data_IF_837364116741
#
_entry.id   IF_837364116741
#
_cell.length_a   1.000
_cell.length_b   1.000
_cell.length_c   1.000
_cell.angle_alpha   90.00
_cell.angle_beta   90.00
_cell.angle_gamma   90.00
#
_symmetry.space_group_name_H-M   'P 1'
#
loop_
_entity.id
_entity.type
_entity.pdbx_description
1 polymer ?
#
# COMPACT_ATOMS: atom_id res chain seq x y z
N UNK A 1 -25.71 8.25 35.33
CA UNK A 1 -24.45 7.72 34.08
C UNK A 1 -24.85 6.30 34.27
N UNK A 2 -26.01 5.84 33.65
CA UNK A 2 -26.51 4.35 33.39
C UNK A 2 -25.21 3.99 31.78
N UNK A 3 -24.20 3.49 32.46
CA UNK A 3 -23.27 2.78 31.80
C UNK A 3 -24.12 1.49 30.76
N UNK A 4 -24.95 1.63 29.79
CA UNK A 4 -25.70 0.13 29.12
C UNK A 4 -24.52 -0.31 28.35
N UNK A 5 -24.21 -1.40 28.93
CA UNK A 5 -22.96 -2.05 28.44
C UNK A 5 -23.95 -2.80 27.18
N UNK A 6 -22.98 -2.87 25.59
CA UNK A 6 -24.23 -3.46 24.95
C UNK A 6 -23.93 -4.69 24.98
N UNK A 7 -25.45 -5.45 24.75
CA UNK A 7 -25.32 -6.97 25.06
C UNK A 7 -24.75 -7.57 24.23
N UNK A 8 -23.48 -8.34 24.41
CA UNK A 8 -22.90 -9.19 23.10
C UNK A 8 -23.82 -10.04 22.73
N UNK A 9 -24.24 -10.42 21.13
CA UNK A 9 -25.09 -11.07 20.93
C UNK A 9 -24.81 -12.65 20.38
N UNK A 10 -26.22 -13.17 20.66
CA UNK A 10 -25.78 -14.60 21.13
C UNK A 10 -25.04 -14.94 19.77
N UNK A 11 -24.37 -15.75 19.18
CA UNK A 11 -22.75 -16.38 18.12
C UNK A 11 -22.63 -17.71 18.34
N UNK A 12 -22.69 -18.76 17.16
CA UNK A 12 -22.02 -19.94 17.42
C UNK A 12 -20.86 -19.84 16.26
N UNK A 13 -19.59 -21.05 16.54
CA UNK A 13 -18.58 -21.21 15.66
C UNK A 13 -17.90 -20.89 14.21
N UNK A 14 -20.17 -21.25 13.81
CA UNK A 14 -20.36 -21.46 12.27
C UNK A 14 -20.34 -19.72 11.36
N UNK A 15 -21.03 -18.90 12.47
CA UNK A 15 -20.78 -17.68 12.25
C UNK A 15 -20.13 -17.23 11.44
N UNK A 16 -19.66 -16.11 10.63
CA UNK A 16 -19.11 -15.37 10.52
C UNK A 16 -19.34 -14.05 10.30
N UNK A 17 -17.99 -13.37 10.74
CA UNK A 17 -18.37 -11.71 10.79
C UNK A 17 -18.45 -11.40 9.21
N UNK A 18 -19.42 -9.99 9.03
CA UNK A 18 -19.55 -9.48 7.64
C UNK A 18 -18.75 -8.17 7.84
N UNK A 19 -17.72 -8.28 7.44
CA UNK A 19 -16.92 -7.17 6.64
C UNK A 19 -17.38 -6.22 5.83
N UNK A 20 -17.18 -5.08 5.74
CA UNK A 20 -17.52 -4.28 4.60
C UNK A 20 -16.56 -4.13 3.50
N UNK A 21 -15.12 -4.14 3.87
CA UNK A 21 -14.13 -4.12 3.22
C UNK A 21 -12.54 -3.64 4.05
N UNK A 22 -11.89 -3.27 3.21
CA UNK A 22 -10.72 -2.95 3.83
C UNK A 22 -10.21 -1.54 3.94
N UNK A 23 -10.02 -1.19 5.32
CA UNK A 23 -9.96 0.33 5.68
C UNK A 23 -8.62 0.89 5.43
N UNK A 24 -7.62 0.62 5.88
CA UNK A 24 -5.88 0.61 5.97
C UNK A 24 -5.43 -0.71 5.73
N UNK A 25 -4.36 -0.52 5.11
CA UNK A 25 -2.92 -1.40 5.75
C UNK A 25 -1.93 -0.52 6.42
N UNK A 26 -0.86 -1.31 6.72
CA UNK A 26 0.01 -0.94 7.55
C UNK A 26 1.29 -0.88 7.05
N UNK A 27 2.35 -0.08 6.89
CA UNK A 27 3.46 -0.41 5.91
C UNK A 27 4.36 0.11 7.13
N UNK A 28 5.04 -1.03 7.54
CA UNK A 28 6.57 -0.49 8.78
C UNK A 28 7.62 0.12 7.98
N UNK A 29 8.27 0.70 8.49
CA UNK A 29 9.12 2.06 7.98
C UNK A 29 10.19 2.04 9.17
N UNK A 30 11.68 2.49 9.00
CA UNK A 30 12.68 2.95 9.90
C UNK A 30 11.99 4.54 10.30
N UNK A 31 11.98 5.29 9.47
CA UNK A 31 11.42 6.90 9.61
C UNK A 31 9.84 7.08 8.71
N UNK A 32 9.29 7.48 9.37
CA UNK A 32 7.82 7.56 8.85
C UNK A 32 7.32 8.81 8.24
N UNK A 33 8.33 9.79 8.55
CA UNK A 33 8.21 11.30 8.10
C UNK A 33 9.29 10.81 6.76
N UNK A 34 10.19 10.47 6.41
CA UNK A 34 11.00 10.39 5.20
C UNK A 34 9.88 9.65 4.26
N UNK A 35 9.65 8.45 5.00
CA UNK A 35 8.79 7.48 4.08
C UNK A 35 7.11 8.15 3.30
N UNK A 36 6.45 8.75 4.32
CA UNK A 36 5.47 9.94 3.84
C UNK A 36 5.93 10.61 2.71
N UNK A 37 7.37 11.05 2.54
CA UNK A 37 7.55 12.09 1.59
C UNK A 37 8.09 11.27 0.16
N UNK A 38 8.69 10.22 0.46
CA UNK A 38 9.04 9.06 -0.56
C UNK A 38 7.12 8.84 -1.66
N UNK A 39 6.44 8.49 -0.69
CA UNK A 39 5.21 8.45 -1.16
C UNK A 39 4.50 9.52 -1.73
N UNK A 40 4.49 10.59 -1.02
CA UNK A 40 3.86 11.70 -1.75
C UNK A 40 4.54 12.30 -3.15
N UNK A 41 5.83 12.12 -3.36
CA UNK A 41 6.58 12.47 -4.26
C UNK A 41 6.49 11.82 -5.89
N UNK A 42 6.49 9.94 -4.83
CA UNK A 42 6.79 9.12 -6.13
C UNK A 42 5.12 8.75 -6.74
N UNK A 43 4.39 8.24 -5.71
CA UNK A 43 3.05 7.99 -6.01
C UNK A 43 2.03 8.95 -5.74
N UNK A 44 1.69 10.41 -5.50
CA UNK A 44 0.99 11.32 -5.42
C UNK A 44 0.36 11.02 -3.99
N UNK A 45 0.76 10.38 -3.24
CA UNK A 45 -0.43 10.39 -2.20
C UNK A 45 -0.03 11.02 -1.57
N UNK A 46 -1.18 11.37 -0.47
CA UNK A 46 -1.30 12.80 0.56
C UNK A 46 -1.22 12.28 1.86
N UNK A 47 -0.52 13.30 2.72
CA UNK A 47 -0.10 12.82 4.09
C UNK A 47 -1.63 13.70 4.71
N UNK A 48 -1.81 13.32 5.59
CA UNK A 48 -3.08 13.35 6.32
C UNK A 48 -2.97 14.42 7.03
N UNK A 49 -1.80 13.50 8.02
CA UNK A 49 -1.51 14.05 9.64
C UNK A 49 -0.28 12.88 10.03
N UNK A 50 0.56 13.77 10.98
CA UNK A 50 1.96 12.50 10.96
C UNK A 50 1.76 12.92 13.13
N UNK A 51 2.02 11.92 13.37
CA UNK A 51 2.22 12.14 15.15
C UNK A 51 3.96 11.18 15.49
N UNK A 52 4.09 11.19 16.60
CA UNK A 52 5.41 10.41 16.83
C UNK A 52 5.91 9.28 16.07
N UNK A 53 4.54 8.30 16.10
CA UNK A 53 5.18 6.99 15.32
C UNK A 53 4.66 6.73 13.99
N UNK A 54 3.34 7.76 13.55
CA UNK A 54 2.49 7.35 12.55
C UNK A 54 1.95 8.57 11.68
N UNK A 55 2.97 8.30 10.53
CA UNK A 55 2.12 9.00 9.02
C UNK A 55 0.66 8.71 8.30
N UNK A 56 -0.08 8.86 8.35
CA UNK A 56 -1.61 8.76 7.79
C UNK A 56 -1.77 9.43 6.62
N UNK A 57 -1.95 8.11 5.39
CA UNK A 57 -1.61 8.72 4.14
C UNK A 57 -3.05 7.89 3.54
N UNK A 58 -3.28 8.83 2.25
CA UNK A 58 -4.61 8.71 1.37
C UNK A 58 -3.99 8.46 0.50
N UNK A 59 -4.68 7.75 -0.42
CA UNK A 59 -4.31 7.18 -1.78
C UNK A 59 -5.51 7.54 -2.99
N UNK A 60 -5.78 8.31 -3.78
CA UNK A 60 -7.38 7.78 -3.85
C UNK A 60 -8.18 8.12 -2.60
N UNK A 61 -9.55 7.43 -2.68
CA UNK A 61 -10.37 6.39 -2.19
C UNK A 61 -10.03 6.16 -0.42
N UNK A 62 -8.51 5.82 -0.76
CA UNK A 62 -8.19 4.31 0.45
C UNK A 62 -7.10 4.66 1.36
N UNK A 63 -6.79 4.33 2.12
CA UNK A 63 -6.08 4.96 2.85
C UNK A 63 -5.07 4.04 3.52
N UNK A 64 -3.64 4.30 3.97
CA UNK A 64 -2.33 3.16 4.65
C UNK A 64 -1.87 4.05 5.79
N UNK A 65 -1.55 3.27 6.08
CA UNK A 65 -0.44 4.08 7.47
C UNK A 65 1.11 3.61 7.48
N UNK A 66 2.15 4.57 7.42
CA UNK A 66 3.44 4.35 7.65
C UNK A 66 3.59 4.40 9.54
N UNK A 67 4.01 3.42 9.91
CA UNK A 67 4.56 2.88 11.07
C UNK A 67 5.87 2.82 11.34
N UNK A 68 6.20 3.54 12.31
CA UNK A 68 7.60 3.78 12.75
C UNK A 68 7.88 2.76 13.67
N UNK A 69 9.18 1.80 13.08
CA UNK A 69 9.35 0.58 13.49
C UNK A 69 10.64 0.27 13.67
N UNK A 70 11.68 0.68 14.51
CA UNK A 70 13.23 0.70 14.99
C UNK A 70 13.99 -0.09 14.51
N UNK A 71 13.45 -1.07 14.92
CA UNK A 71 14.49 -2.23 14.03
C UNK A 71 13.34 -3.14 12.81
N UNK A 72 12.63 -2.65 11.56
CA UNK A 72 12.12 -2.92 10.36
C UNK A 72 12.77 -4.15 9.82
N UNK A 73 12.25 -5.01 9.80
CA UNK A 73 12.66 -6.07 8.53
C UNK A 73 12.06 -5.78 7.73
N UNK A 74 12.59 -6.35 6.05
CA UNK A 74 11.59 -6.21 5.15
C UNK A 74 11.01 -7.90 5.12
N UNK A 75 9.94 -8.32 5.36
CA UNK A 75 8.81 -9.41 5.28
C UNK A 75 9.57 -10.30 4.35
N UNK A 76 9.87 -9.61 2.90
CA UNK A 76 10.31 -10.54 1.73
C UNK A 76 11.85 -10.87 1.92
N UNK A 77 12.06 -12.06 1.28
CA UNK A 77 13.41 -12.77 1.34
C UNK A 77 13.98 -11.84 0.19
N UNK A 78 15.69 -11.96 0.17
CA UNK A 78 16.05 -11.23 -0.94
C UNK A 78 15.75 -11.78 -2.09
N UNK A 79 15.09 -11.17 -3.13
CA UNK A 79 15.04 -11.45 -4.46
C UNK A 79 13.26 -12.22 -4.40
N UNK A 80 12.70 -12.32 -3.46
CA UNK A 80 11.47 -12.31 -3.43
C UNK A 80 10.10 -11.05 -3.24
N UNK A 81 9.14 -11.26 -3.58
CA UNK A 81 8.24 -9.99 -3.55
C UNK A 81 6.74 -10.32 -3.30
N UNK A 82 6.65 -11.09 -2.20
CA UNK A 82 5.53 -12.27 -2.03
C UNK A 82 4.40 -11.07 -1.27
N UNK A 83 5.31 -10.70 -0.67
CA UNK A 83 4.57 -9.55 0.31
C UNK A 83 4.81 -8.15 -0.02
N UNK A 84 3.54 -7.95 -0.78
CA UNK A 84 3.63 -6.34 -1.90
C UNK A 84 2.25 -5.57 -1.69
N UNK A 85 2.37 -4.35 -1.75
CA UNK A 85 1.00 -3.65 -2.15
C UNK A 85 1.02 -2.70 -3.29
N UNK A 86 -0.44 -3.00 -3.73
CA UNK A 86 -0.55 -2.17 -5.05
C UNK A 86 -1.35 -1.26 -4.99
N UNK A 87 -0.75 -0.48 -6.27
CA UNK A 87 -1.87 0.82 -6.35
C UNK A 87 -1.71 0.93 -7.69
N UNK A 88 -3.33 1.39 -7.63
CA UNK A 88 -3.99 1.55 -9.06
C UNK A 88 -3.32 2.71 -9.64
N UNK A 89 -2.73 2.62 -11.25
CA UNK A 89 -3.19 3.52 -11.67
C UNK A 89 -4.02 3.61 -13.17
N UNK A 90 -4.41 4.81 -13.42
CA UNK A 90 -5.18 4.60 -14.54
C UNK A 90 -4.25 4.50 -15.83
N UNK A 91 -4.88 3.73 -17.11
CA UNK A 91 -4.16 3.43 -18.38
C UNK A 91 -2.92 4.35 -18.57
N UNK A 92 -3.99 5.72 -19.07
CA UNK A 92 -2.97 6.85 -19.72
C UNK A 92 -1.74 7.48 -18.32
N UNK A 93 -2.07 6.61 -17.18
CA UNK A 93 -0.69 7.49 -15.72
C UNK A 93 0.30 6.38 -16.34
N UNK A 94 -0.05 5.19 -16.56
CA UNK A 94 0.99 4.11 -16.22
C UNK A 94 2.41 4.70 -16.84
N UNK A 95 2.74 4.98 -17.99
CA UNK A 95 3.75 5.50 -18.90
C UNK A 95 4.30 6.64 -18.35
N UNK A 96 3.69 7.14 -17.56
CA UNK A 96 3.80 8.70 -17.63
C UNK A 96 4.47 8.56 -15.99
N UNK A 97 4.02 7.26 -14.74
CA UNK A 97 4.44 6.62 -13.66
C UNK A 97 6.37 6.35 -13.91
N UNK A 98 6.11 5.69 -14.81
CA UNK A 98 7.63 5.01 -15.61
C UNK A 98 8.60 5.99 -15.61
N UNK A 99 8.00 6.75 -16.01
CA UNK A 99 9.13 8.12 -16.38
C UNK A 99 9.39 8.85 -15.73
N UNK A 100 8.42 8.92 -14.19
CA UNK A 100 8.76 9.87 -13.40
C UNK A 100 9.37 8.99 -11.88
N UNK A 101 9.27 7.41 -12.00
CA UNK A 101 10.05 6.81 -11.48
C UNK A 101 11.38 7.08 -11.68
N UNK A 102 11.54 6.93 -12.98
CA UNK A 102 13.19 6.83 -13.97
C UNK A 102 13.86 8.35 -13.50
N UNK A 103 13.01 9.38 -13.26
CA UNK A 103 13.58 10.35 -13.76
C UNK A 103 14.26 10.69 -11.62
N UNK A 104 13.61 10.25 -10.74
CA UNK A 104 13.36 10.55 -9.19
C UNK A 104 14.68 9.18 -8.66
N UNK A 105 15.49 8.07 -10.01
CA UNK A 105 16.34 7.12 -9.49
C UNK A 105 15.65 5.88 -8.62
N UNK A 106 14.51 5.56 -8.78
CA UNK A 106 13.95 4.73 -8.68
C UNK A 106 13.62 3.70 -9.61
N UNK A 107 14.60 2.61 -9.20
CA UNK A 107 14.53 1.72 -10.23
C UNK A 107 13.69 0.18 -10.20
N UNK A 108 13.22 0.08 -11.22
CA UNK A 108 12.13 -1.54 -11.52
C UNK A 108 12.69 -2.88 -10.98
N UNK A 109 12.30 -3.32 -10.41
CA UNK A 109 13.06 -4.74 -9.54
C UNK A 109 12.00 -5.48 -10.93
N UNK A 110 10.87 -5.16 -10.93
CA UNK A 110 9.85 -6.33 -11.85
C UNK A 110 9.25 -5.01 -12.57
N UNK A 111 8.90 -5.69 -14.09
CA UNK A 111 7.85 -5.59 -14.83
C UNK A 111 7.18 -6.94 -15.45
N UNK A 112 5.44 -6.77 -15.84
CA UNK A 112 5.04 -7.26 -16.29
C UNK A 112 3.97 -6.59 -17.05
N UNK A 113 3.46 -7.30 -18.51
CA UNK A 113 2.20 -6.38 -19.21
C UNK A 113 1.64 -7.76 -19.61
N UNK A 114 1.52 -8.97 -18.96
CA UNK A 114 1.10 -10.39 -19.62
C UNK A 114 -0.30 -10.26 -18.62
N UNK A 115 -1.71 -10.50 -19.18
CA UNK A 115 -2.92 -10.24 -18.95
C UNK A 115 -3.15 -12.26 -18.43
N UNK A 116 -2.27 -12.40 -17.77
CA UNK A 116 -2.34 -13.83 -17.22
C UNK A 116 -2.37 -14.10 -15.96
N UNK A 117 -2.41 -12.82 -15.07
CA UNK A 117 -2.80 -12.25 -13.60
C UNK A 117 -4.00 -12.37 -13.35
N UNK A 118 -4.56 -12.59 -11.94
CA UNK A 118 -5.49 -12.56 -11.80
C UNK A 118 -6.15 -11.17 -11.97
N UNK A 119 -5.78 -9.86 -11.64
CA UNK A 119 -5.37 -8.61 -11.77
C UNK A 119 -5.24 -8.20 -13.05
N UNK A 120 -5.82 -8.27 -14.60
CA UNK A 120 -4.87 -7.51 -15.73
C UNK A 120 -4.41 -6.92 -15.95
N UNK A 121 -3.60 -6.76 -16.31
CA UNK A 121 -3.14 -4.85 -16.14
C UNK A 121 -1.84 -5.10 -16.91
N UNK A 122 -0.81 -3.91 -16.50
CA UNK A 122 0.35 -3.86 -16.55
C UNK A 122 0.63 -3.63 -15.14
N UNK A 123 1.74 -4.45 -14.62
CA UNK A 123 2.33 -4.54 -13.12
C UNK A 123 3.70 -4.18 -13.55
N UNK A 124 4.13 -2.92 -12.82
CA UNK A 124 5.29 -2.87 -12.07
C UNK A 124 6.21 -2.35 -10.83
N UNK A 125 7.11 -2.93 -10.18
CA UNK A 125 7.17 -3.48 -9.16
C UNK A 125 8.52 -2.85 -8.84
N UNK A 126 8.52 -1.40 -7.79
CA UNK A 126 9.87 -1.09 -7.05
C UNK A 126 9.44 -1.19 -5.56
N UNK A 127 10.92 -0.75 -5.10
CA UNK A 127 11.04 -0.86 -3.57
C UNK A 127 10.84 0.59 -2.91
N UNK A 128 10.60 0.66 -1.81
CA UNK A 128 10.69 2.31 -0.93
C UNK A 128 12.14 2.25 -0.42
N UNK A 129 12.54 3.04 0.38
CA UNK A 129 13.60 3.35 0.80
C UNK A 129 14.15 2.17 2.24
N UNK A 130 13.18 1.43 2.67
CA UNK A 130 12.63 0.30 3.35
C UNK A 130 12.63 -0.75 3.18
N UNK A 131 12.81 -0.95 1.28
CA UNK A 131 13.36 -2.12 0.70
C UNK A 131 11.28 -2.98 1.05
N UNK A 132 10.60 -1.92 1.41
CA UNK A 132 9.39 -2.57 1.13
C UNK A 132 8.93 -2.56 -0.19
N UNK A 133 8.16 -3.70 -0.91
CA UNK A 133 7.95 -3.78 -2.25
C UNK A 133 6.72 -3.16 -2.39
N UNK A 134 6.48 -2.64 -3.73
CA UNK A 134 5.13 -1.72 -3.89
C UNK A 134 4.99 -1.97 -5.70
N UNK A 135 3.62 -2.32 -6.02
CA UNK A 135 3.51 -2.47 -6.78
C UNK A 135 2.30 -1.52 -7.32
N UNK A 136 3.07 -0.85 -9.00
CA UNK A 136 1.45 -0.11 -9.54
C UNK A 136 1.14 -0.89 -10.82
N UNK A 137 -0.39 -0.91 -11.06
CA UNK A 137 -1.00 -1.43 -11.84
C UNK A 137 -1.96 -1.17 -12.60
N UNK A 138 -2.16 -0.91 -13.84
CA UNK A 138 -3.21 -0.61 -14.50
C UNK A 138 -4.39 -1.21 -15.25
N UNK A 139 -5.25 -1.77 -14.15
CA UNK A 139 -6.09 -2.46 -14.55
C UNK A 139 -6.67 -1.83 -15.98
N UNK A 140 -6.82 -3.00 -17.04
CA UNK A 140 -7.37 -2.91 -18.03
C UNK A 140 -8.62 -2.98 -17.95
N UNK A 141 -9.41 -1.79 -18.22
CA UNK A 141 -11.08 -2.17 -18.34
C UNK A 141 -11.01 -2.40 -19.68
N UNK A 142 -11.78 -4.11 -19.81
CA UNK A 142 -12.72 -4.37 -20.64
C UNK A 142 -13.39 -3.99 -21.21
#
# INVERSE_FOLDING_TARGET
MTDTALATPAVSATHTIRTTGILHFTIGVRDHIAAAKFYSEVLGCRLMRSNERYSFMQCGQSYFVLARIPHHVNPNNPGEDAHHHAFMVEPEEFDRALAIMKARGVELVKYSDSGHHSFPGRHAYFHDADGNCIEIIDLYKK
#
